data_IF_560015294724
#
_entry.id   IF_560015294724
#
_cell.length_a   1.000
_cell.length_b   1.000
_cell.length_c   1.000
_cell.angle_alpha   90.00
_cell.angle_beta   90.00
_cell.angle_gamma   90.00
#
_symmetry.space_group_name_H-M   'P 1'
#
loop_
_entity.id
_entity.type
_entity.pdbx_description
1 polymer ?
#
# COMPACT_ATOMS: atom_id res chain seq x y z
N UNK A 1 -18.49 5.17 -7.56
CA UNK A 1 -19.77 4.86 -7.88
C UNK A 1 -21.02 5.30 -7.47
N UNK A 2 -21.10 5.18 -5.96
CA UNK A 2 -22.19 5.81 -5.35
C UNK A 2 -21.96 7.00 -4.66
N UNK A 3 -20.50 7.88 -4.98
CA UNK A 3 -20.62 9.44 -4.91
C UNK A 3 -21.55 10.74 -5.87
N UNK A 4 -21.20 10.10 -7.28
CA UNK A 4 -21.74 10.83 -8.14
C UNK A 4 -23.46 11.07 -8.32
N UNK A 5 -24.15 10.12 -7.33
CA UNK A 5 -25.59 10.26 -7.66
C UNK A 5 -25.91 11.06 -6.69
N UNK A 6 -25.36 11.81 -5.64
CA UNK A 6 -25.70 12.63 -4.54
C UNK A 6 -25.64 14.08 -5.52
N UNK A 7 -24.74 14.16 -6.10
CA UNK A 7 -24.11 15.25 -6.61
C UNK A 7 -25.06 15.92 -7.75
N UNK A 8 -25.80 14.82 -8.72
CA UNK A 8 -26.37 15.42 -9.52
C UNK A 8 -28.38 15.78 -9.20
N UNK A 9 -28.31 14.97 -7.78
CA UNK A 9 -29.87 15.96 -7.18
C UNK A 9 -29.63 17.62 -6.70
N UNK A 10 -28.43 17.90 -6.48
CA UNK A 10 -28.35 18.99 -4.86
C UNK A 10 -28.36 20.38 -6.34
N UNK A 11 -27.74 19.53 -7.50
CA UNK A 11 -27.90 20.48 -8.90
C UNK A 11 -29.34 20.75 -9.52
N UNK A 12 -30.26 19.72 -9.68
CA UNK A 12 -31.42 19.46 -10.00
C UNK A 12 -32.14 20.35 -9.09
N UNK A 13 -32.21 20.27 -8.09
CA UNK A 13 -33.18 21.72 -6.85
C UNK A 13 -32.62 22.51 -7.17
N UNK A 14 -31.67 23.43 -7.51
CA UNK A 14 -31.38 24.53 -7.79
C UNK A 14 -32.00 25.25 -9.30
N UNK A 15 -32.72 24.55 -10.11
CA UNK A 15 -33.15 24.64 -10.99
C UNK A 15 -34.75 24.57 -11.35
N UNK A 16 -35.20 24.06 -10.11
CA UNK A 16 -37.04 24.49 -9.90
C UNK A 16 -37.38 25.05 -9.32
N UNK A 17 -36.31 26.23 -8.78
CA UNK A 17 -37.07 27.58 -8.10
C UNK A 17 -37.34 29.07 -8.83
N UNK A 18 -36.90 28.25 -10.27
CA UNK A 18 -36.74 29.88 -10.94
C UNK A 18 -37.92 30.06 -11.77
N UNK A 19 -38.66 29.61 -12.07
CA UNK A 19 -39.85 29.42 -12.86
C UNK A 19 -41.40 29.45 -12.78
N UNK A 20 -41.82 30.43 -11.43
CA UNK A 20 -42.93 30.12 -11.23
C UNK A 20 -43.79 31.80 -10.12
N UNK A 21 -43.35 32.54 -10.89
CA UNK A 21 -43.84 34.02 -10.23
C UNK A 21 -43.79 34.80 -11.37
N UNK A 22 -44.47 34.85 -12.46
CA UNK A 22 -44.84 36.41 -13.56
C UNK A 22 -46.47 36.42 -13.54
N UNK A 23 -47.00 37.25 -13.61
CA UNK A 23 -48.65 37.77 -13.48
C UNK A 23 -49.05 37.56 -12.29
N UNK A 24 -49.50 38.68 -11.71
CA UNK A 24 -50.24 40.11 -12.12
C UNK A 24 -50.54 41.00 -11.12
N UNK A 25 -50.07 42.55 -11.74
CA UNK A 25 -50.63 43.89 -11.10
C UNK A 25 -50.45 44.14 -9.93
N UNK A 26 -50.04 45.60 -9.53
CA UNK A 26 -50.37 46.26 -8.74
C UNK A 26 -50.10 46.41 -7.02
N UNK A 27 -48.97 47.89 -6.61
CA UNK A 27 -49.09 48.72 -6.32
C UNK A 27 -48.11 48.25 -4.48
N UNK A 28 -47.39 48.97 -4.54
CA UNK A 28 -46.16 49.64 -2.96
C UNK A 28 -45.82 48.48 -2.57
N UNK A 29 -44.20 48.67 -1.98
CA UNK A 29 -43.10 47.59 -1.33
C UNK A 29 -42.16 46.85 -2.06
N UNK A 30 -41.96 47.85 -3.60
CA UNK A 30 -40.79 47.17 -4.01
C UNK A 30 -39.24 47.45 -3.74
N UNK A 31 -38.69 47.05 -2.10
CA UNK A 31 -37.02 47.58 -2.58
C UNK A 31 -36.47 46.30 -1.41
N UNK A 32 -37.18 45.87 -0.23
CA UNK A 32 -36.70 45.03 0.73
C UNK A 32 -36.39 43.73 0.31
N UNK A 33 -37.30 42.95 -0.01
CA UNK A 33 -37.04 41.54 -0.41
C UNK A 33 -36.16 41.32 -1.22
N UNK A 34 -36.10 41.88 -2.07
CA UNK A 34 -35.07 41.44 -3.16
C UNK A 34 -33.57 41.73 -2.84
N UNK A 35 -33.19 42.47 -2.27
CA UNK A 35 -31.79 42.75 -1.40
C UNK A 35 -31.15 41.80 -0.68
N UNK A 36 -32.48 40.72 0.01
CA UNK A 36 -31.96 39.43 1.01
C UNK A 36 -31.55 38.35 0.15
N UNK A 37 -32.30 38.01 -0.90
CA UNK A 37 -31.95 37.07 -1.28
C UNK A 37 -30.75 36.75 -2.45
N UNK A 38 -30.44 38.25 -2.87
CA UNK A 38 -28.83 38.15 -3.67
C UNK A 38 -27.81 37.83 -2.67
N UNK A 39 -27.73 38.55 -1.28
CA UNK A 39 -26.98 38.32 -0.77
C UNK A 39 -26.89 37.04 0.00
N UNK A 40 -27.59 35.80 -0.05
CA UNK A 40 -27.79 34.56 0.14
C UNK A 40 -27.14 33.96 -0.67
N UNK A 41 -27.02 34.11 -2.01
CA UNK A 41 -26.38 33.05 -2.77
C UNK A 41 -25.28 33.96 -2.97
N UNK A 42 -24.62 35.38 -3.30
CA UNK A 42 -23.62 35.04 -3.30
C UNK A 42 -22.38 34.40 -1.90
N UNK A 43 -23.08 34.33 -0.57
CA UNK A 43 -22.47 33.85 0.58
C UNK A 43 -22.40 32.55 0.45
N UNK A 44 -23.08 31.86 -0.11
CA UNK A 44 -22.83 30.42 -0.53
C UNK A 44 -22.22 30.27 -1.38
N UNK A 45 -21.98 30.90 -2.77
CA UNK A 45 -21.04 30.81 -3.57
C UNK A 45 -19.76 30.88 -3.22
N UNK A 46 -19.71 31.97 -2.61
CA UNK A 46 -18.23 32.67 -1.94
C UNK A 46 -17.99 31.31 -1.28
N UNK A 47 -18.44 31.16 -0.12
CA UNK A 47 -18.28 29.64 0.69
C UNK A 47 -17.69 28.23 0.38
N UNK A 48 -18.42 27.79 -1.00
CA UNK A 48 -18.28 26.59 -1.64
C UNK A 48 -16.96 27.17 -2.10
N UNK A 49 -16.57 27.99 -2.68
CA UNK A 49 -15.40 28.53 -3.50
C UNK A 49 -14.05 28.37 -2.72
N UNK A 50 -14.43 28.67 -0.90
CA UNK A 50 -13.43 28.47 -0.18
C UNK A 50 -12.98 27.35 0.50
N UNK A 51 -14.16 26.31 0.20
CA UNK A 51 -14.06 24.89 0.88
C UNK A 51 -13.65 24.52 -0.44
N UNK A 52 -14.05 24.44 -1.56
CA UNK A 52 -13.27 23.64 -2.98
C UNK A 52 -11.64 24.32 -3.09
N UNK A 53 -11.57 25.47 -3.24
CA UNK A 53 -9.50 25.83 -2.84
C UNK A 53 -8.71 25.47 -1.55
N UNK A 54 -9.44 25.32 -0.39
CA UNK A 54 -9.06 24.34 0.77
C UNK A 54 -8.73 23.40 0.45
N UNK A 55 -9.79 22.36 -0.19
CA UNK A 55 -9.58 20.71 -0.40
C UNK A 55 -8.61 20.83 -1.70
N UNK A 56 -8.40 21.80 -2.77
CA UNK A 56 -7.01 21.32 -3.55
C UNK A 56 -6.16 21.96 -3.21
N UNK A 57 -5.78 22.69 -1.89
CA UNK A 57 -4.82 23.20 -1.76
C UNK A 57 -3.98 22.30 -0.72
N UNK A 58 -4.82 21.28 -0.24
CA UNK A 58 -4.30 20.05 1.09
C UNK A 58 -4.14 19.09 -0.21
N UNK A 59 -4.72 18.87 -1.06
CA UNK A 59 -4.50 17.98 -1.93
C UNK A 59 -3.14 17.79 -2.65
N UNK A 60 -3.23 19.02 -3.20
CA UNK A 60 -1.68 19.44 -3.46
C UNK A 60 -0.59 19.22 -2.31
N UNK A 61 -0.87 19.81 -1.39
CA UNK A 61 0.25 19.54 -0.11
C UNK A 61 0.09 18.36 -0.08
N UNK A 62 -0.33 17.15 0.09
CA UNK A 62 -0.55 15.94 0.33
C UNK A 62 0.47 15.21 -0.84
N UNK A 63 -0.15 15.40 -1.88
CA UNK A 63 0.64 15.00 -3.18
C UNK A 63 2.27 15.29 -3.00
N UNK A 64 2.32 16.56 -2.98
CA UNK A 64 3.97 17.02 -2.20
C UNK A 64 4.70 16.44 -1.68
N UNK A 65 4.00 16.14 -0.28
CA UNK A 65 4.79 15.40 1.24
C UNK A 65 4.80 14.14 0.21
N UNK A 66 3.86 13.33 -0.58
CA UNK A 66 3.94 11.75 -0.81
C UNK A 66 5.52 12.19 -1.83
N UNK A 67 5.07 12.71 -2.92
CA UNK A 67 6.34 12.99 -3.87
C UNK A 67 8.00 12.95 -3.09
N UNK A 68 7.64 13.89 -1.62
CA UNK A 68 9.19 13.92 -1.06
C UNK A 68 9.53 12.61 -0.17
N UNK A 69 8.52 12.05 -0.15
CA UNK A 69 9.01 10.63 1.23
C UNK A 69 8.78 9.46 0.30
N UNK A 70 8.51 9.34 -1.03
CA UNK A 70 9.61 8.56 -1.82
C UNK A 70 10.90 8.52 -2.12
N UNK A 71 12.47 8.20 -1.65
CA UNK A 71 13.02 8.67 -2.18
C UNK A 71 14.35 7.26 -2.41
N UNK A 72 13.66 6.13 -2.22
CA UNK A 72 13.80 4.82 -2.74
C UNK A 72 12.55 4.16 -3.54
N UNK A 73 13.07 4.08 -4.69
CA UNK A 73 12.26 2.65 -5.61
C UNK A 73 12.22 1.54 -4.81
N UNK A 74 12.93 0.78 -4.23
CA UNK A 74 12.35 -0.20 -3.20
C UNK A 74 11.38 -0.06 -2.30
N UNK A 75 9.98 0.45 -2.82
CA UNK A 75 8.87 0.91 -1.62
C UNK A 75 8.19 -0.35 -0.86
N UNK A 76 7.31 -0.46 -0.77
CA UNK A 76 6.36 -2.01 0.04
C UNK A 76 5.80 -2.79 -1.06
N UNK A 77 5.44 -1.78 -2.17
CA UNK A 77 4.74 -2.25 -3.71
C UNK A 77 5.51 -2.71 -4.56
N UNK A 78 7.45 -1.97 -4.66
CA UNK A 78 8.13 -3.24 -5.10
C UNK A 78 8.44 -4.38 -4.29
N UNK A 79 8.50 -4.35 -3.32
CA UNK A 79 8.46 -5.69 -2.29
C UNK A 79 7.41 -6.83 -2.33
N UNK A 80 6.21 -6.08 -2.66
CA UNK A 80 5.10 -6.70 -2.91
C UNK A 80 4.97 -7.67 -3.93
N UNK A 81 5.39 -6.77 -5.13
CA UNK A 81 5.85 -7.62 -6.37
C UNK A 81 7.03 -8.50 -6.54
N UNK A 82 8.44 -8.25 -5.75
CA UNK A 82 9.14 -8.85 -5.74
C UNK A 82 8.24 -10.65 -5.22
N UNK A 83 7.50 -10.65 -4.05
CA UNK A 83 6.61 -11.61 -3.16
C UNK A 83 5.88 -12.72 -4.41
N UNK A 84 5.45 -11.86 -5.07
CA UNK A 84 4.23 -12.03 -6.09
C UNK A 84 4.91 -12.55 -7.11
N UNK A 85 5.84 -12.34 -8.02
CA UNK A 85 6.63 -12.43 -8.86
C UNK A 85 7.14 -14.19 -8.29
N UNK A 86 8.07 -14.13 -6.83
CA UNK A 86 8.74 -15.86 -6.54
C UNK A 86 7.63 -16.40 -6.42
N UNK A 87 6.17 -16.37 -5.92
CA UNK A 87 5.45 -16.90 -5.21
C UNK A 87 4.68 -17.67 -6.66
N UNK A 88 4.68 -17.12 -7.32
CA UNK A 88 3.62 -17.27 -8.80
C UNK A 88 4.79 -18.06 -9.66
N UNK A 89 5.97 -17.96 -9.84
CA UNK A 89 7.28 -18.65 -10.64
C UNK A 89 7.65 -19.79 -9.57
N UNK A 90 7.67 -19.89 -8.65
CA UNK A 90 8.69 -20.82 -7.71
C UNK A 90 7.80 -21.46 -6.75
N UNK A 91 6.66 -21.08 -6.03
CA UNK A 91 5.88 -21.87 -4.84
C UNK A 91 4.67 -21.89 -5.45
N UNK A 92 4.46 -21.96 -6.68
CA UNK A 92 3.26 -22.74 -6.68
C UNK A 92 2.39 -23.97 -6.40
N UNK A 93 2.73 -24.78 -6.04
CA UNK A 93 2.55 -25.96 -5.21
C UNK A 93 2.24 -25.42 -4.08
N UNK A 94 2.07 -23.99 -2.90
CA UNK A 94 2.52 -23.71 -1.94
C UNK A 94 0.96 -23.14 -1.69
N UNK A 95 0.02 -23.67 -1.25
CA UNK A 95 -1.35 -23.21 -0.90
C UNK A 95 -1.11 -21.38 0.06
N UNK A 96 -1.74 -20.55 0.04
CA UNK A 96 -2.01 -19.81 0.75
C UNK A 96 -3.13 -20.08 1.71
N UNK A 97 -3.34 -20.67 2.52
CA UNK A 97 -4.11 -21.41 3.81
C UNK A 97 -4.43 -19.81 4.89
N UNK A 98 -3.38 -18.55 4.45
CA UNK A 98 -4.17 -17.30 5.47
C UNK A 98 -3.34 -16.38 4.91
N UNK A 99 -4.02 -15.02 4.93
CA UNK A 99 -3.08 -14.15 4.59
C UNK A 99 -1.71 -13.65 5.21
N UNK A 100 -0.62 -14.24 3.94
CA UNK A 100 0.58 -13.25 4.12
C UNK A 100 0.69 -12.01 3.84
N UNK A 101 1.63 -10.82 4.17
CA UNK A 101 1.87 -9.57 3.75
C UNK A 101 3.68 -9.84 4.33
N UNK A 102 3.69 -8.58 3.43
CA UNK A 102 5.51 -8.45 3.44
C UNK A 102 5.32 -7.20 3.42
N UNK A 103 6.93 -6.17 3.94
CA UNK A 103 7.45 -5.12 4.02
C UNK A 103 8.47 -4.64 4.71
N UNK A 104 9.24 -3.64 4.16
CA UNK A 104 10.34 -3.07 5.28
C UNK A 104 10.20 -3.33 6.52
N UNK A 105 10.96 -3.41 7.32
CA UNK A 105 11.16 -3.01 8.66
C UNK A 105 12.13 -2.29 9.17
N UNK A 106 12.58 -2.21 10.24
CA UNK A 106 14.07 -1.57 10.44
C UNK A 106 15.29 -1.62 10.00
N UNK A 107 15.80 -1.06 9.76
CA UNK A 107 17.40 -0.55 9.07
C UNK A 107 18.21 -2.32 10.29
N UNK A 108 18.51 -2.93 9.82
CA UNK A 108 19.09 -3.96 11.04
C UNK A 108 20.24 -4.45 9.63
N UNK A 109 21.49 -4.35 10.28
CA UNK A 109 23.13 -5.52 9.73
C UNK A 109 22.97 -6.86 9.55
N UNK A 110 22.59 -7.12 10.60
CA UNK A 110 22.54 -8.70 11.01
C UNK A 110 21.17 -9.79 10.81
N UNK A 111 19.88 -9.37 11.13
CA UNK A 111 18.88 -10.25 10.46
C UNK A 111 18.27 -9.32 9.10
N UNK A 112 18.41 -9.73 8.13
CA UNK A 112 17.95 -9.50 6.77
C UNK A 112 16.54 -9.25 6.79
N UNK A 113 15.89 -10.99 7.01
CA UNK A 113 14.41 -11.30 6.77
C UNK A 113 14.23 -11.89 8.18
N UNK A 114 12.75 -12.32 8.37
CA UNK A 114 12.17 -12.91 8.93
C UNK A 114 10.79 -13.11 8.85
N UNK A 115 10.39 -14.25 9.06
CA UNK A 115 8.46 -14.20 8.96
C UNK A 115 7.96 -14.59 10.10
N UNK A 116 6.73 -14.45 10.76
CA UNK A 116 6.38 -14.36 11.94
C UNK A 116 4.41 -14.52 11.57
N UNK A 117 3.94 -15.27 12.39
CA UNK A 117 2.25 -15.77 12.93
C UNK A 117 2.23 -14.93 13.98
N UNK A 118 1.00 -13.92 13.44
CA UNK A 118 0.20 -13.31 14.65
C UNK A 118 -0.71 -14.58 14.93
N UNK A 119 -0.78 -14.92 16.20
CA UNK A 119 -1.83 -16.01 16.85
C UNK A 119 -3.05 -15.88 16.92
N UNK A 120 -3.72 -14.72 16.67
CA UNK A 120 -4.66 -14.11 17.10
C UNK A 120 -5.69 -13.91 15.38
N UNK A 121 -4.76 -13.42 15.06
CA UNK A 121 -5.72 -13.17 13.54
C UNK A 121 -5.33 -13.90 12.39
N UNK A 122 -4.65 -15.10 12.83
CA UNK A 122 -3.10 -16.21 11.92
C UNK A 122 -2.71 -15.67 10.42
N UNK A 123 -2.85 -14.18 10.74
CA UNK A 123 -2.17 -13.46 9.51
C UNK A 123 -0.19 -13.85 9.38
N UNK A 124 0.48 -14.16 8.75
CA UNK A 124 1.65 -13.95 8.56
C UNK A 124 2.58 -12.81 7.92
N UNK A 125 3.42 -12.53 8.55
CA UNK A 125 4.38 -11.36 8.30
C UNK A 125 6.04 -11.23 7.81
N UNK A 126 5.85 -11.40 6.79
CA UNK A 126 7.70 -11.42 5.85
C UNK A 126 8.09 -9.92 6.74
N UNK A 127 9.23 -9.67 7.47
CA UNK A 127 9.65 -8.62 6.98
C UNK A 127 11.36 -8.93 6.75
N UNK A 128 11.05 -7.95 5.67
CA UNK A 128 13.17 -7.84 5.19
C UNK A 128 13.59 -6.12 5.68
N UNK A 129 14.87 -6.64 6.07
CA UNK A 129 15.84 -5.25 6.92
C UNK A 129 15.22 -3.77 5.77
N UNK A 130 14.71 -2.58 6.48
CA UNK A 130 15.13 -1.83 6.01
C UNK A 130 16.60 -1.26 5.04
N UNK A 131 17.56 -2.02 4.87
CA UNK A 131 18.43 -1.93 4.31
C UNK A 131 18.43 -2.05 2.90
N UNK A 132 17.84 -3.33 2.63
CA UNK A 132 17.75 -3.54 1.67
C UNK A 132 16.81 -2.37 0.38
N UNK A 133 16.33 -1.58 1.27
CA UNK A 133 15.87 -0.44 0.17
C UNK A 133 16.95 0.69 -0.23
N UNK A 134 18.52 0.23 -0.27
CA UNK A 134 19.15 0.69 -1.11
C UNK A 134 19.58 0.10 -2.17
N UNK A 135 19.79 0.88 -3.32
CA UNK A 135 19.51 0.19 -4.49
C UNK A 135 21.00 -0.64 -4.81
N UNK A 136 21.86 -0.34 -4.20
CA UNK A 136 23.39 -0.76 -4.37
C UNK A 136 22.91 -2.32 -3.39
N UNK A 137 22.34 -2.73 -2.84
CA UNK A 137 22.05 -4.38 -2.35
C UNK A 137 21.41 -4.81 -4.27
N UNK A 138 21.90 -5.84 -4.41
CA UNK A 138 21.90 -6.46 -5.39
C UNK A 138 20.38 -7.13 -5.54
N UNK A 139 19.35 -7.20 -6.25
CA UNK A 139 18.00 -7.66 -6.64
C UNK A 139 18.16 -9.14 -6.00
N UNK A 140 19.10 -10.16 -5.85
CA UNK A 140 18.61 -11.10 -5.87
C UNK A 140 19.47 -11.80 -4.49
N UNK A 141 19.85 -10.92 -3.61
CA UNK A 141 19.75 -10.98 -2.24
C UNK A 141 18.39 -10.67 -1.76
N UNK A 142 17.86 -9.77 -1.69
CA UNK A 142 16.56 -9.26 -1.73
C UNK A 142 15.59 -10.61 -1.72
N UNK A 143 15.76 -10.53 -3.15
CA UNK A 143 15.13 -12.21 -3.65
C UNK A 143 15.41 -13.70 -2.91
N UNK A 144 16.63 -13.83 -2.44
CA UNK A 144 17.17 -14.72 -1.97
C UNK A 144 16.78 -15.25 -0.77
N UNK A 145 16.49 -13.60 0.26
CA UNK A 145 15.82 -13.47 1.52
C UNK A 145 14.49 -13.49 1.50
N UNK A 146 13.15 -13.50 0.88
CA UNK A 146 12.06 -13.48 0.16
C UNK A 146 12.12 -15.41 0.36
N UNK A 147 12.62 -15.24 -0.61
CA UNK A 147 12.95 -16.83 -1.13
C UNK A 147 12.79 -17.94 0.12
N UNK A 148 13.82 -17.25 1.42
CA UNK A 148 14.11 -18.03 2.65
C UNK A 148 12.56 -18.40 3.20
N UNK A 149 12.05 -16.76 3.21
CA UNK A 149 11.10 -16.84 4.33
C UNK A 149 10.00 -17.80 3.48
N UNK A 150 9.80 -17.62 2.72
CA UNK A 150 8.78 -18.75 2.03
C UNK A 150 8.81 -20.17 2.07
N UNK A 151 10.59 -20.67 2.02
CA UNK A 151 10.46 -21.61 2.60
C UNK A 151 9.96 -22.06 4.02
N UNK A 152 10.64 -21.27 5.27
CA UNK A 152 9.57 -21.29 6.10
C UNK A 152 8.21 -21.28 6.02
N UNK A 153 7.47 -20.71 5.42
CA UNK A 153 5.89 -20.57 5.10
C UNK A 153 5.57 -22.20 4.93
N UNK A 154 6.04 -22.59 3.70
CA UNK A 154 6.38 -23.61 2.70
C UNK A 154 5.92 -24.66 3.68
N UNK A 155 7.32 -24.88 4.81
CA UNK A 155 7.35 -25.56 5.90
C UNK A 155 6.56 -26.06 6.91
N UNK A 156 5.63 -25.02 6.66
CA UNK A 156 4.56 -24.54 8.28
C UNK A 156 5.65 -23.98 9.81
N UNK A 157 6.39 -23.57 9.30
CA UNK A 157 7.04 -22.23 10.07
C UNK A 157 6.12 -20.73 10.21
N UNK A 158 5.92 -20.57 11.19
CA UNK A 158 5.74 -18.98 11.19
C UNK A 158 3.81 -19.03 9.75
N UNK A 159 3.48 -20.10 9.87
CA UNK A 159 2.40 -20.15 9.62
C UNK A 159 1.12 -21.00 9.80
N UNK A 160 -0.31 -21.34 9.57
CA UNK A 160 -1.04 -22.10 10.07
C UNK A 160 -0.86 -23.96 10.15
N UNK A 161 -0.18 -24.23 8.83
CA UNK A 161 0.11 -25.15 7.97
C UNK A 161 0.79 -26.24 8.95
N UNK A 162 0.52 -27.58 9.22
CA UNK A 162 1.37 -28.50 9.99
C UNK A 162 2.78 -28.62 9.60
N UNK A 163 3.76 -28.34 10.60
CA UNK A 163 5.15 -28.28 10.48
C UNK A 163 5.53 -29.40 9.37
N UNK A 164 6.31 -29.61 8.65
CA UNK A 164 7.10 -30.39 7.68
C UNK A 164 8.67 -31.15 8.44
N UNK A 165 8.84 -30.70 9.43
CA UNK A 165 10.05 -30.59 10.03
C UNK A 165 9.71 -29.98 11.44
N UNK A 166 11.04 -30.71 12.75
CA UNK A 166 10.92 -30.56 13.87
C UNK A 166 11.81 -29.04 13.90
N UNK A 167 12.64 -28.81 12.77
CA UNK A 167 13.36 -27.66 12.83
C UNK A 167 13.60 -26.73 11.72
N UNK A 168 13.45 -25.61 11.83
CA UNK A 168 13.57 -24.76 10.85
C UNK A 168 14.84 -24.60 9.56
N UNK A 169 16.22 -25.11 10.42
CA UNK A 169 17.43 -25.17 9.35
C UNK A 169 17.87 -26.71 9.15
N UNK A 170 17.48 -27.40 10.09
CA UNK A 170 18.23 -28.66 10.26
C UNK A 170 18.36 -29.79 8.62
N UNK A 171 19.75 -30.49 8.65
CA UNK A 171 19.79 -30.83 7.95
C UNK A 171 20.08 -29.73 6.64
N UNK A 172 20.18 -28.31 6.25
CA UNK A 172 20.16 -27.70 5.42
C UNK A 172 18.94 -27.87 4.63
N UNK A 173 17.77 -27.84 5.45
CA UNK A 173 16.20 -28.07 4.59
C UNK A 173 16.16 -27.04 3.92
N UNK A 174 16.15 -25.62 3.91
CA UNK A 174 16.13 -24.61 3.47
C UNK A 174 16.31 -24.71 2.32
N UNK A 175 18.34 -24.89 2.58
CA UNK A 175 19.00 -24.73 0.99
C UNK A 175 18.45 -25.66 -0.14
N UNK A 176 18.53 -27.04 0.11
CA UNK A 176 17.62 -27.88 -0.58
C UNK A 176 16.37 -27.78 -1.03
N UNK A 177 15.59 -27.01 -0.28
CA UNK A 177 14.27 -26.56 -0.83
C UNK A 177 14.25 -25.51 -1.94
N UNK A 178 14.96 -24.80 -1.76
CA UNK A 178 15.37 -23.89 -2.91
C UNK A 178 16.18 -24.46 -3.96
N UNK A 179 17.04 -25.19 -3.90
CA UNK A 179 17.92 -25.92 -5.52
C UNK A 179 16.62 -26.86 -5.82
N UNK A 180 15.91 -27.39 -5.41
CA UNK A 180 14.68 -28.02 -5.66
C UNK A 180 13.78 -27.20 -6.46
N UNK A 181 13.46 -26.08 -5.99
CA UNK A 181 12.75 -24.92 -6.71
C UNK A 181 13.56 -23.73 -7.90
N UNK A 182 14.90 -24.54 -7.91
CA UNK A 182 15.85 -23.96 -9.31
C UNK A 182 15.90 -22.32 -8.97
N UNK A 183 15.79 -22.22 -7.97
CA UNK A 183 16.86 -20.50 -7.00
C UNK A 183 18.33 -21.10 -6.80
N UNK A 184 18.65 -21.84 -7.21
CA UNK A 184 20.42 -22.18 -6.54
C UNK A 184 20.84 -20.80 -7.06
N UNK A 185 20.96 -20.26 -8.38
CA UNK A 185 21.80 -18.79 -8.84
C UNK A 185 21.09 -17.68 -7.75
N UNK A 186 20.00 -17.85 -6.69
CA UNK A 186 19.65 -16.94 -5.70
C UNK A 186 20.74 -17.52 -4.19
N UNK A 187 21.14 -18.68 -4.21
CA UNK A 187 21.95 -18.52 -3.34
C UNK A 187 23.22 -18.53 -3.15
N UNK A 188 24.18 -18.78 -4.43
CA UNK A 188 24.91 -17.96 -5.13
C UNK A 188 25.28 -16.54 -4.83
N UNK A 189 24.05 -15.89 -5.51
CA UNK A 189 24.40 -14.76 -5.45
C UNK A 189 24.32 -13.68 -3.66
N UNK A 190 23.48 -14.55 -3.28
CA UNK A 190 23.35 -14.22 -1.59
C UNK A 190 25.06 -14.64 -0.58
N UNK A 191 25.44 -16.05 -0.89
CA UNK A 191 26.36 -16.08 -0.61
C UNK A 191 27.92 -15.16 -1.44
N UNK A 192 27.84 -14.85 -2.10
CA UNK A 192 29.23 -13.78 -2.60
C UNK A 192 28.45 -12.74 -2.16
N UNK A 193 27.65 -12.25 -1.99
CA UNK A 193 26.82 -10.84 -1.27
C UNK A 193 27.73 -10.96 -0.02
N UNK A 194 27.29 -11.88 0.68
CA UNK A 194 27.07 -11.81 2.25
C UNK A 194 29.18 -12.09 2.76
N UNK A 195 29.86 -12.84 1.83
CA UNK A 195 31.12 -12.81 2.17
C UNK A 195 31.96 -11.07 1.96
N UNK A 196 31.17 -10.47 0.75
CA UNK A 196 31.63 -9.17 0.55
C UNK A 196 31.14 -8.01 1.56
N UNK A 197 29.89 -8.50 1.97
CA UNK A 197 29.56 -7.60 2.69
C UNK A 197 29.94 -7.49 4.27
N UNK A 198 30.25 -8.96 4.70
CA UNK A 198 31.04 -8.63 5.95
C UNK A 198 32.58 -7.87 5.82
N UNK A 199 33.26 -7.90 5.21
CA UNK A 199 34.89 -7.06 4.93
C UNK A 199 34.30 -5.62 5.42
N UNK A 200 32.99 -4.96 5.28
CA UNK A 200 32.44 -4.06 5.21
C UNK A 200 32.22 -3.66 6.95
N UNK A 201 31.98 -4.77 7.77
CA UNK A 201 31.28 -4.72 8.53
C UNK A 201 32.63 -4.35 9.78
#
# INVERSE_FOLDING_TARGET
>A
MELDCCLSLFNALLKVHFWSFFGSCFHCGNQIRRKRTFRLTENLQVTYNRLKFSQTMVKQKVNTISRRISTSKRDDKWLLSRLDHLWTNFFTDVTQVNPVFIGFGRFSKFRLGSIRLEKTTKRSYITITGMFKDEAIPVEVVDQTIAHELCHYAHGFSSPKPRLHKYPHEGGIIKKELKRRGLEYLIKAYGKWLREYRKTL
#
